data_IF_002030147806
#
_entry.id   IF_002030147806
#
_cell.length_a   1.000
_cell.length_b   1.000
_cell.length_c   1.000
_cell.angle_alpha   90.00
_cell.angle_beta   90.00
_cell.angle_gamma   90.00
#
_symmetry.space_group_name_H-M   'P 1'
#
loop_
_entity.id
_entity.type
_entity.pdbx_description
1 polymer ?
#
# COMPACT_ATOMS: atom_id res chain seq x y z
N UNK A 1 43.26 32.99 -1.79
CA UNK A 1 43.68 31.68 -0.91
C UNK A 1 41.48 31.27 -0.84
N UNK A 2 41.65 30.03 -2.16
CA UNK A 2 39.98 29.43 -1.86
C UNK A 2 38.66 29.44 -0.78
N UNK A 3 38.50 30.34 -1.86
CA UNK A 3 36.85 30.06 -0.82
C UNK A 3 35.97 30.29 -1.84
N UNK A 4 36.26 30.77 -3.35
CA UNK A 4 34.65 30.12 -4.44
C UNK A 4 34.41 28.81 -4.92
N UNK A 5 35.29 27.73 -4.83
CA UNK A 5 34.89 26.64 -5.66
C UNK A 5 33.89 25.75 -5.10
N UNK A 6 33.35 25.64 -3.57
CA UNK A 6 33.22 24.83 -3.10
C UNK A 6 31.49 24.87 -3.20
N UNK A 7 30.94 26.24 -3.67
CA UNK A 7 29.38 26.32 -3.85
C UNK A 7 29.10 25.90 -5.34
N UNK A 8 30.36 25.80 -6.21
CA UNK A 8 29.73 25.18 -7.63
C UNK A 8 29.82 23.61 -7.53
N UNK A 9 30.49 23.08 -6.89
CA UNK A 9 30.78 21.65 -6.60
C UNK A 9 28.98 21.28 -5.81
N UNK A 10 28.97 21.71 -4.83
CA UNK A 10 27.32 21.72 -4.03
C UNK A 10 26.23 21.99 -4.84
N UNK A 11 26.43 23.04 -5.62
CA UNK A 11 25.23 22.37 -6.68
C UNK A 11 25.32 22.43 -7.39
N UNK A 12 26.55 21.19 -8.18
CA UNK A 12 26.44 20.39 -9.16
C UNK A 12 26.13 19.04 -8.49
N UNK A 13 26.92 18.86 -6.95
CA UNK A 13 26.39 17.69 -6.56
C UNK A 13 24.90 17.66 -6.30
N UNK A 14 23.77 18.73 -6.03
CA UNK A 14 23.02 18.87 -5.93
C UNK A 14 22.24 18.66 -7.14
N UNK A 15 22.29 19.09 -8.51
CA UNK A 15 22.12 18.94 -9.64
C UNK A 15 22.09 17.42 -9.97
N UNK A 16 23.14 16.64 -10.22
CA UNK A 16 23.22 15.38 -10.45
C UNK A 16 22.87 14.68 -8.98
N UNK A 17 22.23 14.56 -7.69
CA UNK A 17 21.65 14.32 -6.94
C UNK A 17 20.06 14.35 -7.48
N UNK A 18 19.53 15.63 -8.13
CA UNK A 18 18.36 15.83 -7.98
C UNK A 18 18.06 14.74 -9.84
N UNK A 19 18.82 14.87 -10.86
CA UNK A 19 18.68 14.15 -11.44
C UNK A 19 18.78 12.11 -11.61
N UNK A 20 19.42 11.86 -10.40
CA UNK A 20 19.37 10.41 -10.39
C UNK A 20 17.64 9.97 -9.50
N UNK A 21 17.12 11.18 -9.27
CA UNK A 21 15.93 10.46 -8.68
C UNK A 21 14.68 10.54 -9.76
N UNK A 22 14.94 10.88 -10.84
CA UNK A 22 13.71 10.93 -12.18
C UNK A 22 13.83 10.07 -12.74
N UNK A 23 13.17 8.83 -12.16
CA UNK A 23 13.05 7.27 -13.48
C UNK A 23 12.24 7.11 -14.02
N UNK A 24 10.74 8.48 -13.66
CA UNK A 24 9.86 8.34 -14.38
C UNK A 24 9.07 10.27 -14.07
N UNK A 25 8.44 10.55 -15.13
CA UNK A 25 7.62 11.43 -15.10
C UNK A 25 6.48 11.45 -14.35
N UNK A 26 6.29 12.31 -13.89
CA UNK A 26 4.50 12.61 -12.87
C UNK A 26 3.77 11.74 -13.22
N UNK A 27 3.24 11.70 -14.95
CA UNK A 27 1.96 11.38 -14.76
C UNK A 27 2.36 9.91 -14.77
N UNK A 28 3.38 9.35 -15.32
CA UNK A 28 4.23 8.04 -15.18
C UNK A 28 3.31 7.43 -13.63
N UNK A 29 4.25 8.00 -12.71
CA UNK A 29 3.92 7.44 -11.44
C UNK A 29 2.09 7.41 -10.67
N UNK A 30 1.47 8.67 -11.19
CA UNK A 30 0.21 9.22 -10.92
C UNK A 30 -0.50 7.30 -11.64
N UNK A 31 -0.05 6.99 -12.98
CA UNK A 31 -0.58 5.38 -13.43
C UNK A 31 -0.14 4.26 -12.59
N UNK A 32 1.20 4.01 -11.82
CA UNK A 32 1.05 3.16 -10.97
C UNK A 32 0.26 3.25 -9.44
N UNK A 33 -0.44 4.26 -9.12
CA UNK A 33 -1.21 4.90 -8.23
C UNK A 33 -2.49 4.20 -8.60
N UNK A 34 -3.53 4.46 -9.93
CA UNK A 34 -4.37 3.92 -10.37
C UNK A 34 -4.55 2.56 -9.40
N UNK A 35 -4.18 1.05 -9.70
CA UNK A 35 -4.60 0.64 -8.99
C UNK A 35 -5.29 0.64 -7.64
N UNK A 36 -4.15 1.39 -6.56
CA UNK A 36 -4.29 1.45 -5.36
C UNK A 36 -5.73 1.99 -4.57
N UNK A 37 -5.90 3.08 -5.73
CA UNK A 37 -7.30 3.95 -5.69
C UNK A 37 -8.49 3.06 -5.85
N UNK A 38 -8.13 2.24 -7.64
CA UNK A 38 -9.47 1.52 -7.42
C UNK A 38 -9.82 0.74 -6.61
N UNK A 39 -8.65 -0.03 -5.78
CA UNK A 39 -9.36 -1.51 -4.80
C UNK A 39 -9.80 -0.60 -3.22
N UNK A 40 -9.32 0.59 -3.63
CA UNK A 40 -10.08 1.42 -2.45
C UNK A 40 -11.09 1.92 -2.39
N UNK A 41 -11.38 2.48 -3.46
CA UNK A 41 -12.72 2.70 -4.04
C UNK A 41 -13.84 1.41 -4.57
N UNK A 42 -13.40 -0.09 -4.69
CA UNK A 42 -14.24 -0.81 -4.81
C UNK A 42 -13.95 -1.60 -3.01
N UNK A 43 -13.13 -1.42 -2.41
CA UNK A 43 -13.58 -1.78 -0.93
C UNK A 43 -14.38 -1.20 -0.38
N UNK A 44 -14.07 0.07 -0.24
CA UNK A 44 -15.36 1.09 0.29
C UNK A 44 -16.47 0.89 -0.17
N UNK A 45 -16.97 0.46 -1.68
CA UNK A 45 -18.04 0.32 -2.14
C UNK A 45 -18.88 -0.57 -1.23
N UNK A 46 -17.97 -1.88 -1.48
CA UNK A 46 -18.59 -3.49 -0.93
C UNK A 46 -19.12 -3.15 0.32
N UNK A 47 -17.90 -2.48 1.40
CA UNK A 47 -18.60 -1.99 2.59
C UNK A 47 -19.67 -1.17 3.02
N UNK A 48 -19.91 -0.41 2.21
CA UNK A 48 -21.06 0.83 1.80
C UNK A 48 -22.69 -0.61 1.91
N UNK A 49 -22.08 -1.90 1.25
CA UNK A 49 -23.58 -2.21 1.28
C UNK A 49 -24.26 -2.99 2.75
N UNK A 50 -25.14 -2.96 2.72
CA UNK A 50 -25.91 -3.17 4.15
C UNK A 50 -25.48 -4.57 4.11
N UNK A 51 -25.63 -5.97 5.47
CA UNK A 51 -25.67 -7.10 5.28
C UNK A 51 -27.06 -7.29 5.67
N UNK A 52 -27.42 -8.42 5.04
CA UNK A 52 -28.55 -8.86 5.63
C UNK A 52 -28.44 -10.25 6.64
N UNK A 53 -28.67 -9.68 7.45
CA UNK A 53 -28.01 -10.96 8.82
C UNK A 53 -29.01 -11.69 9.06
N UNK A 54 -28.73 -13.15 7.90
CA UNK A 54 -29.02 -14.43 8.18
C UNK A 54 -28.61 -15.11 9.93
N UNK A 55 -29.74 -15.88 10.54
CA UNK A 55 -29.05 -16.00 12.02
C UNK A 55 -28.36 -17.43 11.58
N UNK A 56 -27.15 -16.96 10.95
CA UNK A 56 -26.09 -18.31 11.02
C UNK A 56 -24.67 -17.46 11.28
N UNK A 57 -23.93 -17.97 12.16
CA UNK A 57 -22.71 -17.80 13.14
C UNK A 57 -22.28 -16.43 12.84
N UNK A 58 -21.94 -15.36 13.95
CA UNK A 58 -21.26 -13.98 13.89
C UNK A 58 -19.43 -14.08 13.16
N UNK A 59 -19.25 -15.20 12.74
CA UNK A 59 -17.95 -15.46 12.50
C UNK A 59 -18.28 -16.24 11.37
N UNK A 60 -18.41 -16.00 9.70
CA UNK A 60 -18.12 -16.99 8.38
C UNK A 60 -17.08 -16.95 7.97
N UNK A 61 -16.75 -18.16 8.18
CA UNK A 61 -15.15 -18.28 7.54
C UNK A 61 -14.54 -17.86 6.00
N UNK A 62 -15.97 -17.65 5.24
CA UNK A 62 -15.62 -17.39 3.92
C UNK A 62 -15.20 -15.82 4.11
N UNK A 63 -16.08 -15.02 5.18
CA UNK A 63 -15.97 -13.72 5.16
C UNK A 63 -14.61 -12.99 5.52
N UNK A 64 -13.72 -13.91 6.19
CA UNK A 64 -12.37 -13.75 6.62
C UNK A 64 -11.68 -13.90 5.71
N UNK A 65 -11.48 -14.86 4.76
CA UNK A 65 -11.34 -15.07 3.26
C UNK A 65 -11.10 -13.83 2.38
N UNK A 66 -12.78 -13.21 2.26
CA UNK A 66 -12.88 -11.93 1.58
C UNK A 66 -12.15 -11.20 2.51
N UNK A 67 -12.08 -10.48 3.22
CA UNK A 67 -11.70 -9.54 4.01
C UNK A 67 -10.72 -9.20 3.75
N UNK A 68 -9.32 -10.91 4.41
CA UNK A 68 -7.84 -10.78 4.11
C UNK A 68 -7.72 -10.89 2.82
N UNK A 69 -8.44 -11.48 1.51
CA UNK A 69 -7.84 -11.01 0.07
C UNK A 69 -8.10 -9.99 -0.47
N UNK A 70 -9.43 -9.04 -0.26
CA UNK A 70 -9.44 -7.61 -0.98
C UNK A 70 -8.42 -6.59 -0.12
N UNK A 71 -7.55 -7.15 0.86
CA UNK A 71 -7.15 -6.52 1.76
C UNK A 71 -5.56 -7.06 1.13
N UNK A 72 -4.90 -8.19 0.94
CA UNK A 72 -3.79 -8.36 0.21
C UNK A 72 -3.91 -8.14 -1.10
N UNK A 73 -4.77 -8.05 -1.82
CA UNK A 73 -4.96 -7.17 -3.19
C UNK A 73 -4.56 -6.08 -3.35
N UNK A 74 -5.22 -5.08 -2.02
CA UNK A 74 -5.03 -3.41 -1.81
C UNK A 74 -3.49 -3.49 -1.47
N UNK A 75 -3.09 -4.15 -1.04
CA UNK A 75 -1.12 -3.87 -0.29
C UNK A 75 -0.63 -4.47 -1.26
N UNK A 76 -0.57 -5.16 -2.31
CA UNK A 76 -0.29 -5.38 -3.69
C UNK A 76 -0.42 -4.43 -4.40
N UNK A 77 -1.32 -3.43 -4.68
CA UNK A 77 -1.56 -2.33 -5.38
C UNK A 77 -0.77 -0.87 -4.42
N UNK A 78 -0.69 -1.04 -3.49
CA UNK A 78 -0.03 -0.19 -2.82
C UNK A 78 1.54 -0.49 -3.14
N UNK A 79 2.11 -1.83 -3.10
CA UNK A 79 3.64 -2.14 -3.25
C UNK A 79 3.79 -1.28 -5.05
N UNK A 80 3.33 -1.71 -5.75
CA UNK A 80 2.78 -1.25 -7.06
C UNK A 80 2.97 0.39 -7.14
N UNK A 81 2.21 1.05 -6.31
CA UNK A 81 2.23 2.28 -6.37
C UNK A 81 3.45 3.07 -5.88
N UNK A 82 4.14 2.35 -4.89
CA UNK A 82 5.38 2.66 -4.69
C UNK A 82 6.36 2.28 -5.73
N UNK A 83 6.35 1.62 -6.24
CA UNK A 83 7.01 1.40 -7.33
C UNK A 83 7.98 2.31 -8.07
N UNK A 84 7.89 3.07 -8.63
CA UNK A 84 8.29 4.46 -9.46
C UNK A 84 8.52 5.52 -8.42
N UNK A 85 8.24 5.54 -7.20
CA UNK A 85 8.76 6.65 -6.07
C UNK A 85 10.14 5.91 -5.28
N UNK A 86 10.55 4.62 -5.41
CA UNK A 86 11.74 3.83 -4.60
C UNK A 86 12.69 3.50 -5.83
N UNK A 87 13.57 4.24 -5.35
CA UNK A 87 15.28 4.49 -5.43
C UNK A 87 16.37 3.30 -5.40
N UNK A 88 15.22 2.44 -4.69
CA UNK A 88 16.15 1.02 -4.16
C UNK A 88 15.16 -0.30 -4.09
N UNK A 89 15.36 -1.08 -5.08
CA UNK A 89 15.36 -2.12 -4.64
C UNK A 89 16.29 -3.41 -4.26
N UNK A 90 15.84 -4.05 -2.79
CA UNK A 90 14.56 -4.12 -2.21
C UNK A 90 14.57 -2.45 -2.07
N UNK A 91 13.41 -2.62 -1.70
CA UNK A 91 12.30 -1.24 -0.62
C UNK A 91 12.75 -1.34 0.38
N UNK A 92 13.56 -0.42 1.27
CA UNK A 92 14.02 -0.07 2.32
C UNK A 92 12.81 -0.55 3.81
N UNK A 93 12.97 -0.54 4.83
CA UNK A 93 12.36 -1.06 5.90
C UNK A 93 10.99 0.39 6.08
N UNK A 94 11.59 1.15 6.30
CA UNK A 94 10.78 2.58 6.53
C UNK A 94 10.12 2.84 5.22
N UNK A 95 9.97 2.15 4.17
CA UNK A 95 9.05 2.27 3.52
C UNK A 95 8.02 1.16 3.41
N UNK A 96 8.37 -0.40 3.78
CA UNK A 96 7.65 -1.08 3.94
C UNK A 96 6.55 -0.94 5.26
N UNK A 97 6.94 -0.22 6.16
CA UNK A 97 6.56 -0.45 7.37
C UNK A 97 5.52 1.07 6.90
N UNK A 98 5.75 2.24 6.45
CA UNK A 98 4.69 3.38 5.94
C UNK A 98 3.31 2.53 4.98
N UNK A 99 3.90 1.54 3.91
CA UNK A 99 2.47 0.90 3.25
C UNK A 99 2.12 -0.13 4.59
N UNK A 100 2.75 -0.65 5.23
CA UNK A 100 1.98 -1.49 6.28
C UNK A 100 0.68 -0.55 7.00
N UNK A 101 1.35 0.73 7.23
CA UNK A 101 0.30 2.24 8.50
C UNK A 101 -0.54 2.16 7.44
N UNK A 102 -0.28 2.24 6.23
CA UNK A 102 -1.32 3.26 5.53
C UNK A 102 -2.25 2.01 5.46
N UNK A 103 -2.27 0.89 4.99
CA UNK A 103 -3.07 -0.10 4.49
C UNK A 103 -4.08 -0.48 6.05
N UNK A 104 -3.10 -0.62 7.47
CA UNK A 104 -4.02 -0.72 8.47
C UNK A 104 -4.94 0.76 8.88
N UNK A 105 -4.14 1.83 8.92
CA UNK A 105 -4.90 2.51 8.82
C UNK A 105 -6.43 2.97 7.96
N UNK A 106 -6.21 2.64 6.93
CA UNK A 106 -7.36 2.26 5.81
C UNK A 106 -8.30 1.21 6.15
N UNK A 107 -7.68 -0.05 6.77
CA UNK A 107 -8.68 -0.94 7.77
C UNK A 107 -9.03 -0.72 8.75
N UNK A 108 -8.76 -0.02 10.02
CA UNK A 108 -9.60 1.03 10.46
C UNK A 108 -10.63 1.90 9.78
N UNK A 109 -10.31 2.42 9.16
CA UNK A 109 -11.24 3.41 8.71
C UNK A 109 -12.80 3.13 8.27
N UNK A 110 -12.28 1.76 7.36
CA UNK A 110 -13.23 1.24 6.96
C UNK A 110 -14.28 0.18 8.18
N UNK A 111 -13.68 -0.91 8.99
CA UNK A 111 -14.42 -1.19 10.23
C UNK A 111 -15.23 -0.14 10.95
N UNK A 112 -14.35 1.34 10.97
CA UNK A 112 -15.20 2.25 11.64
C UNK A 112 -16.32 2.56 10.44
N UNK A 113 -16.41 2.73 9.41
CA UNK A 113 -17.13 3.46 8.59
C UNK A 113 -18.76 2.19 8.17
N UNK A 114 -18.38 0.58 8.49
CA UNK A 114 -19.11 0.05 8.41
C UNK A 114 -19.98 -0.11 9.58
N UNK A 115 -19.35 0.61 11.15
CA UNK A 115 -19.99 0.75 12.17
C UNK A 115 -21.33 2.29 12.01
N UNK A 116 -21.38 2.46 10.82
CA UNK A 116 -22.24 3.31 10.29
C UNK A 116 -22.88 2.67 9.84
N UNK A 117 -23.31 1.85 8.90
CA UNK A 117 -23.82 1.41 7.87
C UNK A 117 -24.82 0.34 8.90
N UNK A 118 -26.47 0.49 8.30
CA UNK A 118 -27.33 -0.28 8.76
C UNK A 118 -27.11 -1.76 8.73
N UNK A 119 -27.43 -2.71 10.03
CA UNK A 119 -27.10 -3.89 9.84
C UNK A 119 -25.62 -4.57 9.57
N UNK A 120 -25.03 -3.19 9.49
CA UNK A 120 -23.21 -3.53 9.97
C UNK A 120 -23.05 -3.70 10.86
N UNK A 121 -21.73 -4.16 11.92
CA UNK A 121 -21.14 -4.05 13.11
C UNK A 121 -19.99 -3.96 12.97
N UNK A 122 -19.41 -3.26 13.42
CA UNK A 122 -17.65 -3.01 13.76
C UNK A 122 -16.88 -4.05 14.43
N UNK A 123 -16.25 -4.97 13.90
CA UNK A 123 -16.02 -6.63 13.40
C UNK A 123 -14.45 -6.25 13.84
N UNK A 124 -13.52 -6.26 14.94
CA UNK A 124 -12.65 -6.48 15.22
C UNK A 124 -11.71 -7.77 14.71
N UNK A 125 -12.01 -8.93 14.42
CA UNK A 125 -11.99 -9.81 13.30
C UNK A 125 -11.83 -9.75 12.09
N UNK A 126 -12.68 -8.76 11.56
CA UNK A 126 -12.62 -8.50 10.28
C UNK A 126 -10.74 -7.42 9.94
N UNK A 127 -11.20 -6.68 10.98
CA UNK A 127 -9.55 -5.65 11.14
C UNK A 127 -8.65 -6.57 11.34
N UNK A 128 -8.57 -7.42 12.02
CA UNK A 128 -7.67 -8.03 11.86
C UNK A 128 -7.05 -8.86 10.68
N UNK A 129 -8.15 -9.16 10.34
CA UNK A 129 -7.74 -10.22 8.57
C UNK A 129 -7.50 -9.12 7.67
N UNK A 130 -8.01 -8.05 7.94
CA UNK A 130 -7.43 -6.94 6.99
C UNK A 130 -6.17 -6.71 7.25
N UNK A 131 -5.47 -6.53 8.42
CA UNK A 131 -4.44 -6.02 8.79
C UNK A 131 -3.01 -6.74 8.50
N UNK A 132 -3.87 -8.14 8.42
CA UNK A 132 -2.97 -9.31 7.93
C UNK A 132 -2.56 -9.64 6.81
N UNK A 133 -3.72 -9.36 5.84
CA UNK A 133 -3.71 -9.05 4.44
C UNK A 133 -2.90 -8.33 3.39
N UNK A 134 -2.66 -6.78 4.45
CA UNK A 134 -2.19 -5.78 3.85
C UNK A 134 -0.21 -6.71 4.47
N UNK A 135 -0.49 -6.57 5.74
CA UNK A 135 1.16 -7.14 5.83
C UNK A 135 1.65 -8.20 5.03
N UNK A 136 0.89 -9.49 4.90
CA UNK A 136 1.11 -10.49 4.49
C UNK A 136 1.44 -9.89 2.74
N UNK A 137 0.91 -9.22 1.77
CA UNK A 137 1.07 -9.07 1.00
C UNK A 137 2.09 -7.92 0.66
N UNK A 138 2.50 -7.00 1.11
CA UNK A 138 3.87 -6.44 1.82
C UNK A 138 4.95 -7.09 1.74
N UNK A 139 4.89 -7.70 2.21
CA UNK A 139 6.12 -8.61 3.16
C UNK A 139 6.58 -9.51 1.67
N UNK A 140 5.51 -10.18 1.29
CA UNK A 140 5.61 -11.19 -0.17
C UNK A 140 5.96 -10.76 -1.11
N UNK A 141 5.11 -9.48 -1.62
CA UNK A 141 5.63 -8.67 -2.43
C UNK A 141 6.64 -8.07 -2.80
N UNK A 142 6.95 -7.58 -1.95
CA UNK A 142 8.61 -6.95 -1.45
C UNK A 142 9.64 -7.93 -1.68
N UNK A 143 9.25 -9.18 -1.15
CA UNK A 143 10.63 -10.26 -1.55
C UNK A 143 10.82 -10.59 -3.23
N UNK A 144 9.62 -10.57 -3.99
CA UNK A 144 9.44 -11.04 -4.84
C UNK A 144 10.19 -10.00 -5.82
N UNK A 145 10.05 -9.05 -5.52
CA UNK A 145 10.52 -7.64 -6.25
C UNK A 145 12.14 -7.79 -5.70
N UNK A 146 12.85 -8.19 -5.21
CA UNK A 146 14.22 -8.73 -4.65
C UNK A 146 14.40 -9.26 -5.58
N UNK A 147 13.79 -10.71 -5.83
CA UNK A 147 14.56 -11.78 -6.51
C UNK A 147 14.42 -11.09 -8.30
N UNK A 148 13.59 -10.14 -9.22
CA UNK A 148 13.45 -10.01 -9.99
C UNK A 148 14.41 -9.23 -10.62
N UNK A 149 15.09 -8.12 -9.67
CA UNK A 149 16.12 -7.46 -10.34
C UNK A 149 17.27 -8.36 -9.81
N UNK A 150 17.76 -9.03 -8.97
CA UNK A 150 18.49 -10.12 -8.75
C UNK A 150 19.26 -11.15 -10.19
N UNK A 151 17.79 -11.36 -10.39
CA UNK A 151 18.35 -12.04 -11.92
C UNK A 151 18.43 -11.63 -13.45
N UNK A 152 18.44 -10.41 -13.09
CA UNK A 152 18.59 -9.44 -14.60
C UNK A 152 20.00 -8.87 -14.84
N UNK A 153 20.86 -9.10 -13.49
CA UNK A 153 22.04 -8.93 -13.72
C UNK A 153 23.07 -9.91 -13.63
#
# INVERSE_FOLDING_TARGET
MYSACSCVDDAFITMMNMAQHQKYPLAKKLVFGLPSIAMALLIFYFSSLERIDLPLDEISFNDLIFHFLAYFLFGLSLLLAAYPWSAKTPYPLSTIFILILIGVCYAASDEIHQGFVPNRTCSFIDFLADSVGVAASIVIGSRFVRKADRNRI
#
